data_IF_770742991583
#
_entry.id   IF_770742991583
#
_cell.length_a   1.000
_cell.length_b   1.000
_cell.length_c   1.000
_cell.angle_alpha   90.00
_cell.angle_beta   90.00
_cell.angle_gamma   90.00
#
_symmetry.space_group_name_H-M   'P 1'
#
loop_
_entity.id
_entity.type
_entity.pdbx_description
1 polymer ?
#
# COMPACT_ATOMS: atom_id res chain seq x y z
N UNK A 1 -24.90 -71.51 43.72
CA UNK A 1 -24.51 -70.08 43.43
C UNK A 1 -23.52 -69.78 42.34
N UNK A 2 -24.18 -69.30 41.00
CA UNK A 2 -23.92 -69.41 39.69
C UNK A 2 -23.60 -67.50 39.70
N UNK A 3 -22.27 -67.42 39.15
CA UNK A 3 -21.31 -65.84 39.36
C UNK A 3 -21.92 -65.41 37.88
N UNK A 4 -23.11 -64.47 37.62
CA UNK A 4 -23.09 -63.52 36.37
C UNK A 4 -21.86 -62.23 36.28
N UNK A 5 -21.07 -62.69 35.70
CA UNK A 5 -20.55 -61.80 35.03
C UNK A 5 -20.87 -60.82 33.59
N UNK A 6 -20.74 -59.79 34.16
CA UNK A 6 -21.36 -58.70 33.12
C UNK A 6 -20.37 -58.65 32.29
N UNK A 7 -20.77 -58.69 30.86
CA UNK A 7 -20.08 -58.62 29.34
C UNK A 7 -19.92 -57.41 29.36
N UNK A 8 -18.54 -56.83 29.26
CA UNK A 8 -17.78 -55.98 28.84
C UNK A 8 -17.96 -55.48 27.23
N UNK A 9 -18.29 -55.11 26.81
CA UNK A 9 -18.37 -55.02 25.32
C UNK A 9 -17.37 -54.03 25.33
N UNK A 10 -16.11 -54.32 24.92
CA UNK A 10 -15.14 -53.23 23.81
C UNK A 10 -15.93 -52.59 22.63
N UNK A 11 -15.93 -51.18 23.06
CA UNK A 11 -16.12 -50.28 21.44
C UNK A 11 -15.52 -50.20 20.42
N UNK A 12 -15.92 -50.84 19.69
CA UNK A 12 -15.04 -50.39 18.14
C UNK A 12 -14.82 -48.90 18.27
N UNK A 13 -13.97 -48.59 18.42
CA UNK A 13 -13.86 -46.73 18.04
C UNK A 13 -13.24 -47.34 16.48
N UNK A 14 -13.90 -46.76 15.57
CA UNK A 14 -13.97 -46.84 14.06
C UNK A 14 -12.91 -45.90 14.22
N UNK A 15 -11.54 -46.13 13.96
CA UNK A 15 -10.68 -45.18 13.05
C UNK A 15 -11.22 -43.61 11.96
N UNK A 16 -11.19 -43.30 12.63
CA UNK A 16 -11.90 -42.05 11.56
C UNK A 16 -10.22 -40.84 11.61
N UNK A 17 -9.80 -41.07 10.72
CA UNK A 17 -9.33 -40.61 9.77
C UNK A 17 -9.08 -39.19 9.81
N UNK A 18 -8.07 -38.32 11.03
CA UNK A 18 -8.35 -37.09 11.08
C UNK A 18 -7.55 -36.44 10.01
N UNK A 19 -7.65 -36.47 8.77
CA UNK A 19 -7.55 -35.71 7.75
C UNK A 19 -6.87 -34.08 7.70
N UNK A 20 -7.97 -33.54 8.62
CA UNK A 20 -7.61 -31.89 8.31
C UNK A 20 -6.97 -31.40 9.87
N UNK A 21 -6.48 -32.16 10.68
CA UNK A 21 -5.63 -31.57 12.00
C UNK A 21 -3.90 -30.93 11.77
N UNK A 22 -3.58 -30.61 10.75
CA UNK A 22 -2.55 -29.60 9.81
C UNK A 22 -2.65 -28.41 10.19
N UNK A 23 -3.05 -27.83 11.22
CA UNK A 23 -3.29 -26.25 11.02
C UNK A 23 -1.80 -25.75 10.69
N UNK A 24 -1.96 -24.88 9.80
CA UNK A 24 -0.73 -23.86 9.84
C UNK A 24 0.00 -23.23 10.52
N UNK A 25 0.70 -22.94 11.07
CA UNK A 25 1.97 -22.40 11.75
C UNK A 25 0.84 -21.05 11.82
N UNK A 26 0.89 -20.92 12.98
CA UNK A 26 -0.01 -19.28 13.60
C UNK A 26 0.90 -18.17 13.03
N UNK A 27 0.68 -17.64 11.94
CA UNK A 27 0.99 -17.13 10.84
C UNK A 27 1.41 -15.06 11.93
N UNK A 28 2.45 -14.67 11.99
CA UNK A 28 3.06 -13.36 12.68
C UNK A 28 2.03 -12.63 12.94
N UNK A 29 1.67 -11.55 12.95
CA UNK A 29 0.90 -10.55 12.29
C UNK A 29 1.72 -8.65 11.64
N UNK A 30 1.51 -8.88 10.80
CA UNK A 30 2.59 -7.85 10.19
C UNK A 30 1.92 -6.38 10.50
N UNK A 31 1.92 -5.79 11.54
CA UNK A 31 1.14 -4.44 11.71
C UNK A 31 1.81 -3.39 11.26
N UNK A 32 1.40 -2.26 11.26
CA UNK A 32 2.20 -1.38 11.70
C UNK A 32 3.23 -0.99 12.32
N UNK A 33 4.61 -0.33 13.03
CA UNK A 33 5.15 -0.40 13.73
C UNK A 33 4.79 1.84 14.44
N UNK A 34 4.32 2.06 13.51
CA UNK A 34 4.07 3.69 13.87
C UNK A 34 2.77 3.71 13.69
N UNK A 35 2.41 4.93 14.31
CA UNK A 35 0.86 5.42 13.96
C UNK A 35 0.85 6.45 12.80
N UNK A 36 -0.21 6.03 11.46
CA UNK A 36 0.15 7.24 10.40
C UNK A 36 -0.22 8.71 11.12
N UNK A 37 0.12 9.28 10.48
CA UNK A 37 0.27 11.08 10.84
C UNK A 37 1.11 11.73 11.66
N UNK A 38 2.03 10.43 12.02
CA UNK A 38 2.79 11.11 13.23
C UNK A 38 4.40 10.98 12.85
N UNK A 39 5.24 11.96 13.78
CA UNK A 39 6.46 11.95 13.61
C UNK A 39 7.46 10.57 13.66
N UNK A 40 8.16 10.10 12.72
CA UNK A 40 9.31 8.82 12.60
C UNK A 40 10.49 9.26 12.23
N UNK A 41 11.27 8.53 13.19
CA UNK A 41 12.67 8.60 13.00
C UNK A 41 13.21 7.09 11.73
N UNK A 42 14.22 8.04 11.43
CA UNK A 42 15.23 7.79 10.48
C UNK A 42 15.47 6.20 10.57
N UNK A 43 15.47 5.15 9.82
CA UNK A 43 15.70 3.95 9.91
C UNK A 43 14.67 2.70 11.13
N UNK A 44 13.56 3.66 11.68
CA UNK A 44 12.72 3.14 11.95
C UNK A 44 11.54 2.14 10.92
N UNK A 45 11.26 1.26 11.17
CA UNK A 45 10.43 0.14 10.77
C UNK A 45 8.68 0.78 10.67
N UNK A 46 8.57 1.42 9.44
CA UNK A 46 6.94 1.76 9.26
C UNK A 46 5.85 0.78 8.84
N UNK A 47 6.39 -0.25 8.16
CA UNK A 47 5.38 -1.08 7.73
C UNK A 47 5.99 -2.47 7.59
N UNK A 48 5.78 -3.83 8.35
CA UNK A 48 6.01 -5.22 7.76
C UNK A 48 4.91 -5.77 6.62
N UNK A 49 5.55 -6.06 5.79
CA UNK A 49 4.60 -6.98 4.58
C UNK A 49 4.33 -7.82 4.21
N UNK A 50 3.34 -8.75 4.09
CA UNK A 50 3.61 -10.29 3.40
C UNK A 50 3.61 -9.69 2.47
N UNK A 51 4.76 -11.12 1.76
CA UNK A 51 5.41 -11.36 0.37
C UNK A 51 3.32 -11.91 -0.07
N UNK A 52 2.93 -11.88 -1.38
CA UNK A 52 1.57 -11.58 -1.93
C UNK A 52 2.17 -13.31 -3.17
N UNK A 53 1.14 -14.24 -2.96
CA UNK A 53 1.15 -15.01 -3.98
C UNK A 53 1.17 -14.86 -5.25
N UNK A 54 2.31 -14.81 -6.20
CA UNK A 54 2.49 -14.17 -7.32
C UNK A 54 3.27 -12.55 -7.77
N UNK A 55 4.08 -12.62 -6.23
CA UNK A 55 4.84 -11.27 -6.45
C UNK A 55 6.00 -11.70 -7.08
N UNK A 56 6.63 -12.78 -7.20
CA UNK A 56 8.38 -12.80 -7.31
C UNK A 56 7.69 -13.38 -9.07
N UNK A 57 6.75 -13.41 -9.75
CA UNK A 57 5.88 -13.45 -11.19
C UNK A 57 5.73 -12.18 -11.38
N UNK A 58 5.69 -11.10 -10.72
CA UNK A 58 5.42 -9.77 -11.14
C UNK A 58 3.93 -9.84 -11.32
N UNK A 59 3.08 -10.74 -10.97
CA UNK A 59 1.52 -10.57 -11.38
C UNK A 59 0.96 -10.04 -10.10
N UNK A 60 1.86 -10.09 -8.84
CA UNK A 60 1.00 -8.95 -7.37
C UNK A 60 2.11 -8.17 -7.04
N UNK A 61 1.47 -6.96 -6.76
CA UNK A 61 2.39 -5.85 -6.13
C UNK A 61 2.23 -5.89 -4.54
N UNK A 62 2.99 -5.32 -3.70
CA UNK A 62 3.08 -5.42 -2.71
C UNK A 62 1.52 -4.69 -2.33
N UNK A 63 1.13 -4.17 -0.65
CA UNK A 63 0.34 -3.46 -0.56
C UNK A 63 0.12 -2.20 -0.01
N UNK A 64 1.56 -1.83 0.07
CA UNK A 64 2.53 -0.53 0.31
C UNK A 64 3.66 -0.67 -0.17
N UNK A 65 4.02 0.34 -0.97
CA UNK A 65 5.16 0.80 -1.91
C UNK A 65 5.79 2.13 -1.42
N UNK A 66 7.00 1.90 -1.29
CA UNK A 66 8.06 3.36 -0.98
C UNK A 66 7.54 4.22 -1.56
N UNK A 67 7.05 5.22 -1.14
CA UNK A 67 6.91 7.01 -1.53
C UNK A 67 8.23 7.58 -1.66
N UNK A 68 7.53 8.70 -1.32
CA UNK A 68 8.87 9.77 -0.75
C UNK A 68 9.46 10.05 0.27
N UNK A 69 10.73 9.61 0.33
CA UNK A 69 11.78 9.66 1.86
C UNK A 69 11.18 8.19 2.38
N UNK A 70 11.04 7.24 1.70
CA UNK A 70 10.87 6.28 2.09
C UNK A 70 11.51 5.14 1.58
N UNK A 71 12.31 3.60 2.21
CA UNK A 71 13.00 2.79 1.46
C UNK A 71 12.34 1.59 1.90
N UNK A 72 12.15 0.20 0.87
CA UNK A 72 11.61 -0.72 0.58
C UNK A 72 13.08 -2.06 0.96
N UNK A 73 13.35 -2.87 2.01
CA UNK A 73 13.97 -3.61 1.64
C UNK A 73 13.34 -4.66 0.93
N UNK A 74 14.06 -5.40 -0.30
CA UNK A 74 13.38 -5.95 -1.06
C UNK A 74 13.43 -7.55 -0.94
N UNK A 75 13.75 -7.71 -0.15
CA UNK A 75 14.04 -9.27 0.55
C UNK A 75 12.51 -9.25 1.82
N UNK A 76 12.27 -8.58 2.75
CA UNK A 76 11.57 -8.84 3.91
C UNK A 76 9.83 -8.05 2.97
N UNK A 77 10.54 -7.01 2.04
CA UNK A 77 8.97 -5.73 2.02
C UNK A 77 9.08 -4.84 3.10
N UNK A 78 9.68 -5.07 3.95
CA UNK A 78 9.44 -4.02 4.96
C UNK A 78 9.68 -2.66 4.40
N UNK A 79 8.98 -1.73 5.05
CA UNK A 79 9.33 0.02 4.88
C UNK A 79 9.82 0.39 6.12
N UNK A 80 10.63 1.20 5.35
CA UNK A 80 11.66 1.87 6.48
C UNK A 80 11.73 4.01 6.65
N UNK A 81 11.52 4.65 7.14
CA UNK A 81 11.72 5.65 6.82
C UNK A 81 13.04 6.10 6.77
N UNK A 82 13.61 7.12 5.22
CA UNK A 82 15.11 7.42 5.20
C UNK A 82 15.31 8.77 6.06
N UNK A 83 14.57 9.75 5.98
CA UNK A 83 14.60 10.89 6.74
C UNK A 83 13.69 11.17 7.76
N UNK A 84 13.95 11.99 8.62
CA UNK A 84 12.85 11.93 10.38
C UNK A 84 11.74 12.67 9.82
N UNK A 85 10.46 12.39 9.88
CA UNK A 85 9.46 13.56 8.91
C UNK A 85 7.95 12.80 9.71
N UNK A 86 7.04 13.41 9.16
CA UNK A 86 5.67 12.96 9.46
C UNK A 86 5.09 11.84 8.30
N UNK A 87 5.09 10.25 8.48
CA UNK A 87 4.37 9.60 8.16
C UNK A 87 3.06 9.88 7.41
N UNK A 88 2.63 9.43 5.77
CA UNK A 88 1.28 10.08 5.95
C UNK A 88 1.10 8.06 4.58
N UNK A 89 -0.32 8.20 4.31
CA UNK A 89 -0.40 7.55 3.07
C UNK A 89 -1.45 7.74 2.18
N UNK A 90 -0.84 7.53 1.09
CA UNK A 90 -1.09 7.93 -0.66
C UNK A 90 -1.85 6.77 -0.92
N UNK A 91 -2.80 7.04 -1.15
CA UNK A 91 -3.56 6.00 -2.15
C UNK A 91 -3.78 6.08 -3.41
N UNK A 92 -3.59 5.28 -4.33
CA UNK A 92 -3.77 5.23 -5.53
C UNK A 92 -5.03 5.69 -6.31
N UNK A 93 -5.12 6.84 -7.20
CA UNK A 93 -5.92 7.05 -8.22
C UNK A 93 -6.44 6.11 -8.91
N UNK A 94 -6.11 5.37 -9.57
CA UNK A 94 -5.93 3.86 -10.30
C UNK A 94 -6.78 3.09 -9.55
N UNK A 95 -5.97 2.73 -8.53
CA UNK A 95 -6.92 1.34 -7.31
C UNK A 95 -6.52 1.80 -6.45
N UNK A 96 -7.38 2.02 -5.09
CA UNK A 96 -7.51 3.03 -3.65
C UNK A 96 -6.69 1.34 -2.66
N UNK A 97 -6.50 0.29 -3.32
CA UNK A 97 -6.31 -0.96 -2.73
C UNK A 97 -4.66 -0.62 -2.52
N UNK A 98 -3.91 -0.23 -3.75
CA UNK A 98 -2.36 -0.25 -3.50
C UNK A 98 -1.99 1.70 -2.75
N UNK A 99 -1.24 1.58 -2.48
CA UNK A 99 -1.06 2.43 -1.31
C UNK A 99 0.39 2.65 -1.35
N UNK A 100 1.25 4.21 -1.16
CA UNK A 100 2.69 4.55 -0.74
C UNK A 100 2.37 4.85 0.93
N UNK A 101 3.54 4.84 1.07
CA UNK A 101 3.93 5.67 2.59
C UNK A 101 4.81 6.30 2.05
N UNK A 102 4.63 7.68 2.06
CA UNK A 102 5.51 8.80 2.29
C UNK A 102 6.05 9.48 4.18
N UNK A 103 7.11 10.07 3.73
CA UNK A 103 7.40 10.94 4.57
C UNK A 103 7.61 12.55 4.34
N UNK A 104 7.23 13.29 5.14
CA UNK A 104 7.22 14.55 4.38
C UNK A 104 8.21 15.12 5.78
N UNK A 105 9.54 15.55 5.28
CA UNK A 105 10.48 16.18 6.72
C UNK A 105 10.18 17.31 7.39
N UNK A 106 9.69 17.90 6.62
CA UNK A 106 9.22 18.96 7.78
C UNK A 106 7.85 18.67 8.43
N UNK A 107 8.06 18.55 9.72
CA UNK A 107 7.52 18.32 10.88
C UNK A 107 6.61 19.64 11.04
N UNK A 108 7.21 20.61 11.51
CA UNK A 108 6.86 21.85 11.60
C UNK A 108 5.50 22.25 10.93
N UNK A 109 5.74 22.11 9.58
CA UNK A 109 4.86 22.68 8.62
C UNK A 109 3.63 21.75 9.01
N UNK A 110 4.09 20.55 8.98
CA UNK A 110 2.89 19.50 8.55
C UNK A 110 1.66 19.47 10.05
N UNK A 111 3.12 19.71 11.46
CA UNK A 111 1.79 20.27 12.93
C UNK A 111 1.37 22.07 12.68
N UNK A 112 1.73 22.62 12.26
CA UNK A 112 1.18 24.47 12.01
C UNK A 112 -0.19 24.03 11.58
N UNK A 113 -0.06 23.53 10.38
CA UNK A 113 -1.50 23.13 9.68
C UNK A 113 -2.41 22.39 10.14
N UNK A 114 -1.86 21.58 10.69
CA UNK A 114 -3.01 20.54 11.00
C UNK A 114 -3.82 21.10 12.33
N UNK A 115 -2.69 22.07 13.76
CA UNK A 115 -3.26 22.91 15.16
C UNK A 115 -4.36 23.85 13.90
N UNK A 116 -3.84 24.86 13.11
CA UNK A 116 -4.41 25.95 12.48
C UNK A 116 -6.09 25.39 11.95
N UNK A 117 -5.71 24.46 11.41
CA UNK A 117 -7.02 23.55 10.40
C UNK A 117 -7.83 23.29 11.37
N UNK A 118 -7.78 22.00 12.43
CA UNK A 118 -8.62 21.98 13.78
C UNK A 118 -8.90 23.40 14.54
N UNK A 119 -8.52 24.46 14.63
CA UNK A 119 -8.72 25.68 15.69
C UNK A 119 -9.63 26.22 14.72
N UNK A 120 -9.77 25.93 13.34
CA UNK A 120 -10.42 26.71 12.41
C UNK A 120 -12.13 25.88 12.22
N UNK A 121 -12.10 24.34 12.07
CA UNK A 121 -12.79 23.76 12.18
C UNK A 121 -13.83 23.72 13.61
N UNK A 122 -13.30 23.95 14.75
CA UNK A 122 -14.05 24.45 15.99
C UNK A 122 -14.49 25.59 15.70
N UNK A 123 -14.22 26.89 15.17
CA UNK A 123 -14.74 28.25 14.80
C UNK A 123 -15.92 28.09 13.42
N UNK A 124 -16.21 26.48 13.08
CA UNK A 124 -17.27 26.43 11.70
C UNK A 124 -16.74 27.39 10.57
N UNK A 125 -15.15 27.97 10.53
CA UNK A 125 -14.89 28.26 9.16
C UNK A 125 -13.58 27.81 8.41
N UNK A 126 -13.95 26.29 8.35
CA UNK A 126 -13.03 25.69 7.59
C UNK A 126 -14.15 24.72 6.83
N UNK A 127 -13.80 25.01 5.17
CA UNK A 127 -14.05 24.23 4.26
C UNK A 127 -13.75 22.63 4.18
N UNK A 128 -14.90 21.75 4.04
CA UNK A 128 -14.61 20.49 3.85
C UNK A 128 -13.87 19.99 2.48
N UNK A 129 -14.23 20.45 1.71
CA UNK A 129 -13.34 20.52 -0.19
C UNK A 129 -12.03 20.89 -0.04
N UNK A 130 -11.39 20.36 1.04
CA UNK A 130 -9.79 19.63 0.44
C UNK A 130 -9.75 18.42 0.45
N UNK A 131 -8.09 18.39 -0.09
CA UNK A 131 -7.72 17.38 -0.38
C UNK A 131 -7.23 15.93 0.44
N UNK A 132 -7.31 16.35 1.83
CA UNK A 132 -6.80 15.66 2.81
C UNK A 132 -8.39 14.89 3.11
N UNK A 133 -9.87 14.96 2.60
CA UNK A 133 -10.91 14.88 3.07
C UNK A 133 -11.34 13.31 2.30
N UNK A 134 -10.92 12.26 3.04
CA UNK A 134 -11.20 11.20 2.03
C UNK A 134 -12.40 10.95 1.23
N UNK A 135 -13.36 11.49 1.98
CA UNK A 135 -14.90 11.61 1.10
C UNK A 135 -15.03 12.12 0.31
N UNK A 136 -14.14 13.59 -0.25
CA UNK A 136 -14.19 14.46 -1.41
C UNK A 136 -12.75 14.12 -1.99
N UNK A 137 -12.38 13.67 -1.85
CA UNK A 137 -11.01 13.03 -2.77
C UNK A 137 -11.30 12.83 -4.51
N UNK A 138 -12.23 12.05 -4.45
CA UNK A 138 -12.34 11.62 -5.63
C UNK A 138 -13.26 12.62 -6.55
N UNK A 139 -13.87 13.70 -5.81
CA UNK A 139 -14.47 14.75 -6.52
C UNK A 139 -13.13 15.49 -6.87
N UNK A 140 -12.35 15.94 -5.71
CA UNK A 140 -11.07 17.24 -5.97
C UNK A 140 -10.52 16.18 -7.05
N UNK A 141 -10.42 15.29 -7.13
CA UNK A 141 -9.41 14.68 -8.58
C UNK A 141 -9.55 15.16 -9.70
N UNK A 142 -11.50 14.49 -9.65
CA UNK A 142 -11.97 14.84 -11.29
C UNK A 142 -11.77 16.30 -11.66
N UNK A 143 -12.12 17.37 -10.79
CA UNK A 143 -12.42 18.81 -10.99
C UNK A 143 -10.87 19.28 -11.34
N UNK A 144 -9.67 18.79 -10.56
CA UNK A 144 -8.31 19.12 -11.50
C UNK A 144 -8.03 18.53 -12.57
N UNK A 145 -8.56 17.10 -12.85
CA UNK A 145 -7.93 17.10 -14.04
C UNK A 145 -9.07 16.12 -14.42
N UNK A 146 -10.17 16.42 -15.19
CA UNK A 146 -11.54 16.16 -15.73
C UNK A 146 -10.93 14.39 -16.13
N UNK A 147 -10.24 14.36 -17.35
CA UNK A 147 -10.39 13.45 -18.41
C UNK A 147 -9.15 12.65 -17.66
N UNK A 148 -8.75 12.23 -16.36
CA UNK A 148 -7.52 11.56 -15.98
C UNK A 148 -8.01 10.00 -16.39
N UNK A 149 -8.86 9.39 -16.17
CA UNK A 149 -9.42 7.98 -16.97
C UNK A 149 -8.73 8.15 -18.16
N UNK A 150 -9.77 8.46 -19.07
CA UNK A 150 -9.37 8.71 -20.60
C UNK A 150 -7.37 8.76 -20.87
N UNK A 151 -6.99 9.29 -20.22
CA UNK A 151 -5.25 8.95 -19.90
C UNK A 151 -4.68 8.51 -19.27
N UNK A 152 -4.98 7.65 -18.26
CA UNK A 152 -4.54 6.31 -18.42
C UNK A 152 -5.19 5.45 -18.74
N UNK A 153 -6.84 4.77 -19.92
CA UNK A 153 -6.90 3.97 -20.47
C UNK A 153 -6.41 3.86 -21.98
N UNK A 154 -6.06 4.97 -22.11
CA UNK A 154 -5.54 5.30 -23.57
C UNK A 154 -3.77 4.43 -23.50
N UNK A 155 -3.74 3.80 -24.62
CA UNK A 155 -2.36 2.97 -24.84
C UNK A 155 -1.80 3.75 -26.05
N UNK A 156 -0.64 4.00 -25.92
CA UNK A 156 0.18 4.97 -26.65
C UNK A 156 0.53 3.70 -28.03
N UNK A 157 1.05 4.10 -28.94
CA UNK A 157 1.28 3.31 -30.54
C UNK A 157 2.87 3.50 -30.10
N UNK A 158 3.08 2.32 -30.34
CA UNK A 158 4.38 1.61 -30.70
C UNK A 158 5.74 2.92 -31.23
N UNK A 159 4.84 3.72 -32.14
CA UNK A 159 5.57 4.93 -32.82
C UNK A 159 5.96 5.51 -31.93
N UNK A 160 5.01 5.82 -31.41
CA UNK A 160 4.66 7.08 -29.98
C UNK A 160 5.76 6.88 -28.76
N UNK A 161 5.39 5.42 -28.34
CA UNK A 161 6.35 5.11 -27.38
C UNK A 161 7.95 4.96 -27.45
N UNK A 162 8.38 4.17 -29.09
CA UNK A 162 9.85 3.99 -29.30
C UNK A 162 10.10 5.63 -30.27
N UNK A 163 10.15 6.55 -29.83
CA UNK A 163 10.50 7.82 -30.56
C UNK A 163 11.77 7.26 -31.45
N UNK A 164 12.35 8.04 -32.08
CA UNK A 164 13.12 7.95 -33.03
C UNK A 164 14.46 8.27 -32.37
N UNK A 165 15.31 7.33 -31.99
CA UNK A 165 16.56 7.88 -31.34
C UNK A 165 17.43 9.44 -31.89
N UNK A 166 17.23 9.33 -33.27
CA UNK A 166 17.48 10.80 -33.50
C UNK A 166 17.53 12.65 -33.37
N UNK A 167 16.12 11.84 -32.64
CA UNK A 167 15.57 13.36 -32.31
C UNK A 167 15.80 13.41 -30.69
N UNK A 168 16.37 12.24 -30.18
CA UNK A 168 17.51 12.54 -28.53
C UNK A 168 18.73 12.87 -29.06
N UNK A 169 19.57 11.91 -30.26
CA UNK A 169 20.45 12.68 -30.53
C UNK A 169 21.09 13.69 -31.23
N UNK A 170 20.00 14.77 -31.83
CA UNK A 170 19.98 16.14 -31.84
C UNK A 170 19.21 17.16 -31.15
N UNK A 171 19.28 16.61 -30.01
CA UNK A 171 18.36 17.51 -28.82
C UNK A 171 17.07 17.60 -28.91
N UNK A 172 16.00 17.50 -29.83
CA UNK A 172 15.09 17.66 -29.82
C UNK A 172 14.48 17.17 -28.49
N UNK A 173 14.22 15.63 -28.18
CA UNK A 173 14.12 15.14 -26.79
C UNK A 173 15.43 15.11 -25.73
N UNK A 174 14.92 15.48 -24.72
CA UNK A 174 15.86 15.61 -23.94
C UNK A 174 16.32 13.84 -23.10
N UNK A 175 15.46 13.07 -23.27
CA UNK A 175 15.03 11.69 -22.62
C UNK A 175 14.60 11.17 -23.73
N UNK A 176 15.08 9.93 -23.33
CA UNK A 176 14.25 8.57 -24.08
C UNK A 176 13.89 7.33 -23.26
N UNK A 177 13.18 7.50 -22.67
CA UNK A 177 12.37 6.68 -21.67
C UNK A 177 11.45 5.33 -22.49
N UNK A 178 11.56 4.52 -23.24
CA UNK A 178 10.59 3.86 -23.97
C UNK A 178 9.93 2.47 -22.84
N UNK A 179 10.37 2.49 -21.45
CA UNK A 179 10.37 1.80 -20.57
C UNK A 179 8.86 2.20 -19.96
N UNK A 180 8.77 3.31 -19.63
CA UNK A 180 7.26 4.06 -18.58
C UNK A 180 6.96 4.09 -19.41
N UNK A 181 5.87 3.24 -19.72
CA UNK A 181 5.01 2.62 -20.46
C UNK A 181 3.55 2.97 -19.34
N UNK A 182 3.82 2.55 -18.00
CA UNK A 182 2.31 2.53 -16.88
C UNK A 182 2.18 3.68 -16.54
N UNK A 183 1.29 4.26 -16.17
CA UNK A 183 1.04 5.04 -15.81
C UNK A 183 0.71 4.65 -13.86
N UNK A 184 1.40 5.19 -13.15
CA UNK A 184 0.94 4.86 -11.35
C UNK A 184 0.72 6.47 -10.67
N UNK A 185 -0.46 6.06 -10.64
CA UNK A 185 -0.99 7.49 -9.80
C UNK A 185 -1.76 7.21 -8.95
#
# INVERSE_FOLDING_TARGET
MLRYSFQLHASKVTAGNARNQAGHPRRKAKLFNVIPDTPVTPIEKLKEQRRRYGQDRHSRLPLYKPGKNVRMDPNTYTLYATKKGVMTIRESRINPSYKWLDVEPDIQKVYRSRMMREALERRGMTSMAISWNSNYRSEYDVLREPMWRERVMQLPRATERFKDPNLFCRGVVDVLCPLDRYSYE
#
